data_IF_378761071462
#
_entry.id   IF_378761071462
#
_cell.length_a   1.000
_cell.length_b   1.000
_cell.length_c   1.000
_cell.angle_alpha   90.00
_cell.angle_beta   90.00
_cell.angle_gamma   90.00
#
_symmetry.space_group_name_H-M   'P 1'
#
loop_
_entity.id
_entity.type
_entity.pdbx_description
1 polymer ?
#
# COMPACT_ATOMS: atom_id res chain seq x y z
N UNK A 1 11.46 -36.82 3.86
CA UNK A 1 10.48 -35.78 3.25
C UNK A 1 10.04 -36.29 4.66
N UNK A 2 10.02 -35.14 5.67
CA UNK A 2 8.85 -35.34 6.48
C UNK A 2 7.76 -34.05 6.06
N UNK A 3 6.38 -35.53 6.43
CA UNK A 3 5.18 -34.23 6.02
C UNK A 3 4.96 -33.75 6.99
N UNK A 4 5.39 -32.06 7.13
CA UNK A 4 4.75 -31.43 8.19
C UNK A 4 3.13 -31.48 8.14
N UNK A 5 3.09 -32.12 9.41
CA UNK A 5 1.67 -32.58 9.88
C UNK A 5 1.31 -31.00 10.70
N UNK A 6 1.12 -30.10 9.99
CA UNK A 6 0.68 -28.51 10.52
C UNK A 6 -0.52 -28.66 11.62
N UNK A 7 -0.14 -28.64 13.04
CA UNK A 7 -1.32 -28.33 13.79
C UNK A 7 -1.69 -26.83 13.56
N UNK A 8 -2.92 -26.87 13.58
CA UNK A 8 -3.87 -25.41 13.68
C UNK A 8 -3.44 -25.45 14.72
N UNK A 9 -3.15 -24.30 14.99
CA UNK A 9 -3.35 -23.64 16.70
C UNK A 9 -4.08 -23.28 17.23
N UNK A 10 -5.73 -23.45 16.54
CA UNK A 10 -7.08 -23.45 17.02
C UNK A 10 -7.46 -24.78 17.17
N UNK A 11 -7.26 -25.69 16.83
CA UNK A 11 -7.88 -26.80 16.48
C UNK A 11 -7.00 -28.45 16.47
N UNK A 12 -7.67 -29.31 16.98
CA UNK A 12 -6.46 -30.98 17.13
C UNK A 12 -7.17 -31.40 15.80
N UNK A 13 -7.58 -31.04 14.74
CA UNK A 13 -7.92 -31.72 13.73
C UNK A 13 -6.86 -32.54 12.88
N UNK A 14 -6.37 -33.02 12.30
CA UNK A 14 -5.54 -33.88 10.95
C UNK A 14 -5.75 -32.99 9.91
N UNK A 15 -7.06 -33.18 9.46
CA UNK A 15 -7.64 -32.86 7.94
C UNK A 15 -7.83 -31.55 7.96
N UNK A 16 -6.84 -30.22 7.91
CA UNK A 16 -7.64 -29.25 7.42
C UNK A 16 -7.24 -28.46 6.74
N UNK A 17 -7.73 -27.75 5.40
CA UNK A 17 -7.43 -26.89 4.45
C UNK A 17 -6.78 -25.45 5.49
N UNK A 18 -5.71 -25.57 5.05
CA UNK A 18 -4.57 -24.53 5.33
C UNK A 18 -5.25 -23.18 5.03
N UNK A 19 -5.56 -22.03 5.50
CA UNK A 19 -5.44 -20.02 5.00
C UNK A 19 -4.36 -19.90 5.55
N UNK A 20 -3.70 -19.04 4.64
CA UNK A 20 -2.67 -17.71 5.07
C UNK A 20 -3.44 -16.59 5.33
N UNK A 21 -3.67 -15.65 6.95
CA UNK A 21 -4.17 -14.30 6.72
C UNK A 21 -3.03 -13.14 6.02
N UNK A 22 -3.38 -12.12 6.02
CA UNK A 22 -2.66 -10.87 5.33
C UNK A 22 -1.25 -11.15 6.46
N UNK A 23 -1.68 -11.19 7.69
CA UNK A 23 -0.45 -10.74 8.82
C UNK A 23 0.23 -12.34 8.69
N UNK A 24 0.28 -12.87 7.97
CA UNK A 24 1.21 -14.15 7.69
C UNK A 24 0.86 -15.22 9.01
N UNK A 25 0.12 -14.96 9.63
CA UNK A 25 -0.78 -16.75 10.58
C UNK A 25 -1.20 -17.55 9.84
N UNK A 26 -1.44 -18.65 9.81
CA UNK A 26 -1.31 -19.57 9.21
C UNK A 26 -2.75 -20.37 10.43
N UNK A 27 -3.76 -20.45 9.80
CA UNK A 27 -4.70 -21.06 10.89
C UNK A 27 -5.90 -22.05 9.68
N UNK A 28 -6.71 -23.10 10.11
CA UNK A 28 -7.33 -23.53 9.26
C UNK A 28 -8.99 -22.79 8.37
N UNK A 29 -9.61 -23.32 7.67
CA UNK A 29 -10.11 -22.51 6.94
C UNK A 29 -11.58 -22.69 8.16
N UNK A 30 -11.58 -23.68 9.18
CA UNK A 30 -13.08 -23.74 10.06
C UNK A 30 -12.47 -22.73 11.02
N UNK A 31 -11.38 -22.14 11.76
CA UNK A 31 -11.53 -21.89 12.45
C UNK A 31 -11.19 -20.39 12.45
N UNK A 32 -10.54 -20.09 11.22
CA UNK A 32 -10.86 -18.73 10.66
C UNK A 32 -12.73 -17.95 10.38
N UNK A 33 -13.15 -19.03 9.97
CA UNK A 33 -14.47 -18.85 9.86
C UNK A 33 -15.59 -18.81 10.96
N UNK A 34 -15.47 -19.53 12.14
CA UNK A 34 -16.21 -19.47 13.34
C UNK A 34 -15.59 -18.20 13.87
N UNK A 35 -14.34 -17.57 13.47
CA UNK A 35 -13.45 -16.29 14.68
C UNK A 35 -14.29 -15.12 14.14
N UNK A 36 -14.14 -15.27 12.72
CA UNK A 36 -15.17 -14.07 11.68
C UNK A 36 -16.58 -14.19 12.24
N UNK A 37 -17.11 -14.92 12.28
CA UNK A 37 -18.65 -15.14 12.73
C UNK A 37 -18.68 -14.73 13.86
N UNK A 38 -18.14 -15.29 15.14
CA UNK A 38 -18.45 -15.14 17.00
C UNK A 38 -17.63 -13.40 17.10
N UNK A 39 -16.58 -13.33 16.53
CA UNK A 39 -16.44 -11.93 17.71
C UNK A 39 -17.09 -11.06 17.97
N UNK A 40 -16.89 -10.37 19.35
CA UNK A 40 -18.22 -9.69 19.83
C UNK A 40 -17.79 -8.48 19.08
N UNK A 41 -19.28 -7.90 19.08
CA UNK A 41 -19.48 -6.33 18.17
C UNK A 41 -18.61 -5.56 19.20
N UNK A 42 -17.97 -4.48 18.45
CA UNK A 42 -17.59 -3.17 19.11
C UNK A 42 -18.65 -2.49 19.88
N UNK A 43 -17.61 -1.70 20.84
CA UNK A 43 -18.98 -0.62 21.11
C UNK A 43 -19.47 0.58 19.76
N UNK A 44 -19.24 0.51 18.92
CA UNK A 44 -19.66 1.75 17.89
C UNK A 44 -20.33 0.44 16.68
N UNK A 45 -20.66 -0.83 17.13
CA UNK A 45 -21.36 -1.24 16.47
C UNK A 45 -23.07 -1.98 16.59
N UNK A 46 -23.38 -1.36 17.44
CA UNK A 46 -25.19 -1.44 17.90
C UNK A 46 -26.01 -1.12 18.21
N UNK A 47 -26.22 -0.69 16.10
CA UNK A 47 -27.19 -0.08 15.99
C UNK A 47 -27.89 -1.15 14.75
N UNK A 48 -27.43 -2.33 14.40
CA UNK A 48 -27.23 -3.23 13.13
C UNK A 48 -27.32 -4.61 13.54
N UNK A 49 -27.89 -4.77 14.67
CA UNK A 49 -28.00 -6.35 15.26
C UNK A 49 -28.69 -7.34 14.14
N UNK A 50 -29.71 -7.02 13.94
CA UNK A 50 -30.90 -7.83 13.39
C UNK A 50 -30.54 -8.09 11.69
N UNK A 51 -29.57 -6.79 11.11
CA UNK A 51 -29.56 -7.09 9.31
C UNK A 51 -28.40 -8.28 9.02
N UNK A 52 -28.64 -9.46 8.78
CA UNK A 52 -27.80 -10.31 8.27
C UNK A 52 -26.63 -9.84 7.26
N UNK A 53 -26.40 -8.57 6.43
CA UNK A 53 -25.49 -7.92 5.91
C UNK A 53 -24.53 -7.30 6.74
N UNK A 54 -24.56 -7.32 8.53
CA UNK A 54 -23.56 -6.75 8.99
C UNK A 54 -22.54 -7.45 9.30
N UNK A 55 -22.14 -9.19 9.25
CA UNK A 55 -21.56 -9.73 9.44
C UNK A 55 -20.25 -9.48 7.99
N UNK A 56 -20.89 -9.28 6.67
CA UNK A 56 -20.18 -8.35 5.54
C UNK A 56 -19.29 -7.07 5.62
N UNK A 57 -19.47 -6.58 6.00
CA UNK A 57 -19.19 -4.94 6.77
C UNK A 57 -18.25 -4.47 8.23
N UNK A 58 -18.67 -5.75 8.82
CA UNK A 58 -17.98 -5.78 10.05
C UNK A 58 -16.73 -6.25 10.28
N UNK A 59 -15.80 -5.32 11.33
CA UNK A 59 -14.01 -5.36 11.02
C UNK A 59 -14.03 -7.07 11.83
N UNK A 60 -12.98 -7.53 11.06
CA UNK A 60 -12.32 -9.08 11.03
C UNK A 60 -11.34 -8.67 11.56
N UNK A 61 -10.34 -9.28 12.55
CA UNK A 61 -9.21 -9.70 12.77
C UNK A 61 -8.50 -10.74 13.30
N UNK A 62 -7.22 -11.18 13.02
CA UNK A 62 -6.79 -12.48 13.29
C UNK A 62 -6.35 -12.89 14.42
N UNK A 63 -6.82 -14.31 14.61
CA UNK A 63 -6.67 -15.12 16.09
C UNK A 63 -5.59 -14.71 16.86
N UNK A 64 -4.44 -14.74 16.02
CA UNK A 64 -3.01 -14.71 16.88
C UNK A 64 -2.72 -13.73 17.15
N UNK A 65 -2.85 -12.33 16.45
CA UNK A 65 -2.26 -11.16 16.55
C UNK A 65 -3.06 -10.05 16.80
N UNK A 66 -4.34 -10.40 16.38
CA UNK A 66 -5.77 -8.85 16.31
C UNK A 66 -5.06 -7.57 14.86
N UNK A 67 -4.39 -8.26 13.62
CA UNK A 67 -4.39 -7.52 13.08
C UNK A 67 -5.57 -7.86 12.36
N UNK A 68 -6.03 -6.49 12.00
CA UNK A 68 -7.09 -5.92 10.45
C UNK A 68 -6.74 -7.01 9.56
N UNK A 69 -8.19 -7.82 9.31
CA UNK A 69 -7.89 -8.93 7.61
C UNK A 69 -9.12 -8.29 7.26
N UNK A 70 -8.85 -7.21 6.12
CA UNK A 70 -9.66 -7.04 5.30
C UNK A 70 -9.86 -7.80 3.76
N UNK A 71 -9.16 -8.37 3.52
CA UNK A 71 -9.19 -9.68 2.40
C UNK A 71 -9.29 -11.34 2.26
N UNK A 72 -10.07 -12.03 1.93
CA UNK A 72 -10.15 -13.20 2.12
C UNK A 72 -8.92 -13.85 2.69
N UNK A 73 -8.76 -14.95 3.53
CA UNK A 73 -7.40 -15.40 3.51
C UNK A 73 -7.54 -16.36 2.46
N UNK A 74 -5.85 -16.04 2.06
CA UNK A 74 -5.57 -17.08 0.87
C UNK A 74 -5.10 -18.62 1.20
N UNK A 75 -5.57 -19.49 0.15
CA UNK A 75 -5.04 -21.00 0.56
C UNK A 75 -3.62 -21.22 -0.03
N UNK A 76 -3.16 -21.97 1.36
CA UNK A 76 -1.14 -21.86 0.98
C UNK A 76 -0.95 -22.40 -0.62
N UNK A 77 -1.62 -23.26 -1.17
CA UNK A 77 -1.28 -24.17 -1.98
C UNK A 77 -1.55 -23.29 -3.46
N UNK A 78 -1.80 -22.00 -3.11
CA UNK A 78 -2.03 -20.87 -3.99
C UNK A 78 -0.67 -20.68 -4.28
N UNK A 79 -0.19 -19.82 -2.88
CA UNK A 79 0.86 -19.25 -2.21
C UNK A 79 1.85 -20.33 -3.40
N UNK A 80 2.03 -21.76 -2.64
CA UNK A 80 2.85 -22.87 -3.38
C UNK A 80 3.32 -22.82 -5.02
N UNK A 81 2.25 -22.05 -5.64
CA UNK A 81 1.62 -22.65 -7.10
C UNK A 81 2.58 -21.09 -7.11
N UNK A 82 2.38 -20.36 -6.96
CA UNK A 82 2.75 -18.96 -7.35
C UNK A 82 4.79 -18.93 -6.98
N UNK A 83 5.17 -19.15 -6.14
CA UNK A 83 6.04 -19.61 -5.60
C UNK A 83 6.92 -20.40 -6.63
N UNK A 84 6.18 -21.95 -7.27
CA UNK A 84 6.73 -22.83 -7.68
C UNK A 84 6.66 -22.08 -9.51
N UNK A 85 5.79 -21.14 -9.58
CA UNK A 85 5.77 -20.75 -10.81
C UNK A 85 7.33 -20.01 -10.97
N UNK A 86 7.36 -18.81 -10.17
CA UNK A 86 8.43 -18.13 -10.15
C UNK A 86 10.18 -18.92 -9.78
N UNK A 87 10.05 -19.75 -9.40
CA UNK A 87 10.79 -20.80 -9.70
C UNK A 87 11.22 -21.62 -10.88
N UNK A 88 10.27 -21.79 -11.71
CA UNK A 88 10.44 -22.00 -12.77
C UNK A 88 10.98 -21.11 -14.07
N UNK A 89 10.43 -19.56 -14.19
CA UNK A 89 11.14 -18.96 -14.55
C UNK A 89 12.29 -18.36 -14.24
N UNK A 90 13.01 -18.80 -12.90
CA UNK A 90 14.10 -18.43 -12.91
C UNK A 90 14.94 -19.58 -13.34
N UNK A 91 14.89 -20.67 -13.75
CA UNK A 91 15.72 -21.97 -14.15
C UNK A 91 14.49 -22.61 -15.68
N UNK A 92 15.60 -21.88 -16.78
CA UNK A 92 14.67 -22.46 -18.07
C UNK A 92 14.46 -23.99 -18.45
N UNK A 93 13.30 -24.50 -18.31
CA UNK A 93 12.70 -25.78 -18.75
C UNK A 93 11.39 -25.21 -19.04
N UNK A 94 11.10 -26.97 -19.88
CA UNK A 94 9.74 -26.89 -20.27
C UNK A 94 8.88 -26.95 -19.53
N UNK A 95 7.46 -26.34 -20.20
CA UNK A 95 6.44 -25.74 -19.35
C UNK A 95 5.32 -27.34 -19.34
N UNK A 96 5.32 -27.62 -18.29
CA UNK A 96 3.80 -28.59 -17.83
C UNK A 96 2.75 -27.75 -17.54
N UNK A 97 1.88 -27.99 -18.20
CA UNK A 97 0.37 -26.92 -18.56
C UNK A 97 -0.13 -27.22 -17.39
N UNK A 98 -0.85 -26.12 -16.72
CA UNK A 98 -1.20 -25.89 -15.38
C UNK A 98 -3.05 -26.85 -15.91
N UNK A 99 -3.31 -27.44 -14.66
CA UNK A 99 -4.80 -27.90 -14.56
C UNK A 99 -5.78 -26.74 -14.92
N UNK A 100 -6.89 -27.03 -15.66
CA UNK A 100 -7.97 -26.03 -15.25
C UNK A 100 -8.95 -25.90 -14.19
N UNK A 101 -9.07 -24.76 -13.54
CA UNK A 101 -9.75 -24.31 -12.49
C UNK A 101 -11.58 -24.75 -12.68
N UNK A 102 -12.03 -25.30 -13.48
CA UNK A 102 -13.61 -25.26 -13.48
C UNK A 102 -13.87 -25.96 -13.10
N UNK A 103 -13.49 -27.17 -12.08
CA UNK A 103 -14.58 -28.08 -11.04
C UNK A 103 -14.74 -28.34 -9.88
N UNK A 104 -15.81 -27.67 -9.45
CA UNK A 104 -16.38 -27.30 -7.73
C UNK A 104 -16.15 -26.10 -7.66
N UNK A 105 -17.28 -25.24 -8.15
CA UNK A 105 -17.70 -24.48 -7.60
C UNK A 105 -19.10 -24.24 -6.93
N UNK A 106 -18.41 -25.29 -5.47
CA UNK A 106 -19.83 -25.98 -4.83
C UNK A 106 -19.80 -25.62 -3.39
N UNK A 107 -19.42 -24.08 -3.05
CA UNK A 107 -19.31 -23.54 -1.57
C UNK A 107 -18.29 -22.69 -1.62
N UNK A 108 -18.36 -21.52 -2.33
CA UNK A 108 -17.33 -20.19 -1.43
C UNK A 108 -17.45 -20.26 0.15
N UNK A 109 -16.11 -20.80 1.01
CA UNK A 109 -16.24 -21.07 1.89
C UNK A 109 -16.38 -19.21 2.57
N UNK A 110 -15.70 -18.24 1.76
CA UNK A 110 -16.10 -16.95 2.57
C UNK A 110 -17.26 -15.98 1.95
N UNK A 111 -18.33 -16.86 1.77
CA UNK A 111 -19.42 -16.60 1.38
C UNK A 111 -20.39 -15.68 2.38
N UNK A 112 -20.73 -15.12 2.52
CA UNK A 112 -21.62 -14.19 3.50
C UNK A 112 -20.28 -13.68 4.76
N UNK A 113 -19.29 -14.24 4.62
CA UNK A 113 -18.50 -13.24 5.73
C UNK A 113 -17.67 -12.00 5.04
N UNK A 114 -17.01 -12.56 3.76
CA UNK A 114 -16.81 -11.40 3.02
C UNK A 114 -17.27 -10.73 1.91
N UNK A 115 -17.17 -9.75 1.48
CA UNK A 115 -18.21 -9.23 0.06
C UNK A 115 -17.41 -9.70 -0.78
N UNK A 116 -18.66 -9.40 -1.97
CA UNK A 116 -17.96 -10.42 -3.39
C UNK A 116 -17.12 -9.55 -4.24
N UNK A 117 -15.92 -10.19 -4.54
CA UNK A 117 -14.74 -10.14 -5.24
C UNK A 117 -15.57 -9.39 -6.53
N UNK A 118 -16.80 -9.53 -7.42
CA UNK A 118 -16.85 -9.68 -8.43
C UNK A 118 -17.79 -8.35 -9.13
N UNK A 119 -17.51 -7.40 -7.70
CA UNK A 119 -18.56 -6.27 -7.73
C UNK A 119 -17.29 -5.19 -8.16
N UNK A 120 -16.52 -5.18 -9.02
CA UNK A 120 -15.85 -4.30 -9.38
C UNK A 120 -16.57 -3.41 -10.32
N UNK A 121 -17.17 -2.45 -9.55
CA UNK A 121 -17.40 -1.05 -9.78
C UNK A 121 -17.41 -0.91 -11.63
N UNK A 122 -18.80 -1.26 -12.13
CA UNK A 122 -18.86 -1.11 -13.02
C UNK A 122 -20.01 -0.15 -13.14
N UNK A 123 -19.91 1.66 -12.64
CA UNK A 123 -20.65 2.18 -12.93
C UNK A 123 -21.31 2.33 -13.90
N UNK A 124 -21.89 1.49 -14.47
CA UNK A 124 -23.03 1.61 -15.46
C UNK A 124 -24.40 2.76 -14.72
N UNK A 125 -23.84 4.05 -14.89
CA UNK A 125 -24.65 4.85 -14.45
C UNK A 125 -26.06 5.00 -15.76
N UNK A 126 -26.88 3.52 -15.24
CA UNK A 126 -28.33 3.67 -16.52
C UNK A 126 -29.07 4.45 -15.62
N UNK A 127 -28.74 5.98 -15.92
CA UNK A 127 -30.05 7.27 -16.15
C UNK A 127 -30.39 6.76 -17.66
N UNK A 128 -31.27 6.09 -18.11
CA UNK A 128 -32.33 6.59 -18.97
C UNK A 128 -32.98 7.15 -18.64
N UNK A 129 -33.33 8.85 -19.20
CA UNK A 129 -34.30 9.32 -19.18
C UNK A 129 -34.31 10.56 -20.72
N UNK A 130 -35.09 9.94 -21.32
CA UNK A 130 -35.35 10.96 -22.33
C UNK A 130 -36.36 12.20 -22.18
N UNK A 131 -36.12 13.44 -22.18
CA UNK A 131 -37.31 14.35 -22.44
C UNK A 131 -36.48 15.36 -23.04
N UNK A 132 -37.51 15.48 -24.35
CA UNK A 132 -37.07 16.71 -25.62
C UNK A 132 -38.11 17.56 -24.81
N UNK A 133 -37.70 19.07 -24.49
CA UNK A 133 -38.75 19.87 -24.40
C UNK A 133 -37.82 21.32 -23.49
N UNK A 134 -37.01 21.89 -25.26
CA UNK A 134 -37.70 23.27 -25.53
C UNK A 134 -37.46 24.44 -24.26
N UNK A 135 -36.63 25.69 -24.91
CA UNK A 135 -36.47 26.87 -24.63
C UNK A 135 -36.31 27.00 -23.38
N UNK A 136 -35.53 28.46 -23.38
CA UNK A 136 -35.30 29.87 -22.49
C UNK A 136 -34.77 29.90 -21.06
N UNK A 137 -33.37 30.21 -21.21
CA UNK A 137 -32.70 31.38 -20.40
C UNK A 137 -32.39 30.92 -18.61
N UNK A 138 -31.58 31.52 -18.27
CA UNK A 138 -31.19 32.30 -16.92
C UNK A 138 -30.90 31.22 -16.00
N UNK A 139 -29.62 31.99 -15.20
CA UNK A 139 -28.49 31.37 -14.19
C UNK A 139 -28.05 30.55 -13.94
N UNK A 140 -26.93 30.35 -14.58
CA UNK A 140 -26.06 28.92 -14.44
C UNK A 140 -25.27 29.22 -12.43
N UNK A 141 -26.36 28.50 -11.76
CA UNK A 141 -25.72 27.49 -10.55
C UNK A 141 -24.85 27.00 -10.74
N UNK A 142 -23.73 27.10 -10.69
CA UNK A 142 -22.77 25.77 -10.87
C UNK A 142 -22.75 25.10 -9.37
N UNK A 143 -23.60 23.80 -9.46
CA UNK A 143 -23.88 23.23 -8.18
C UNK A 143 -22.63 22.52 -8.36
N UNK A 144 -21.44 22.32 -7.90
CA UNK A 144 -20.49 21.93 -7.45
C UNK A 144 -21.11 20.73 -6.78
N UNK A 145 -21.18 19.41 -7.67
CA UNK A 145 -21.52 18.25 -6.99
C UNK A 145 -20.15 17.41 -6.26
N UNK A 146 -19.92 17.74 -5.44
CA UNK A 146 -18.81 17.45 -4.20
C UNK A 146 -19.08 15.74 -3.69
N UNK A 147 -19.74 14.79 -4.38
CA UNK A 147 -20.11 14.09 -4.26
C UNK A 147 -19.58 12.84 -4.74
N UNK A 148 -17.48 12.97 -4.14
CA UNK A 148 -17.18 11.35 -4.56
C UNK A 148 -16.00 11.48 -3.15
N UNK A 149 -15.95 12.43 -2.30
CA UNK A 149 -15.26 12.12 -0.94
C UNK A 149 -14.96 10.90 -0.34
N UNK A 150 -15.74 10.01 -0.49
CA UNK A 150 -16.05 8.72 0.59
C UNK A 150 -14.56 7.92 0.19
N UNK A 151 -13.94 7.85 -1.15
CA UNK A 151 -12.85 6.91 -1.61
C UNK A 151 -11.28 7.64 -2.32
N UNK A 152 -11.76 8.79 -1.74
CA UNK A 152 -10.35 10.00 -2.19
C UNK A 152 -9.62 9.29 -0.48
N UNK A 153 -10.28 9.90 0.70
CA UNK A 153 -9.43 9.05 1.68
C UNK A 153 -8.50 8.46 2.06
N UNK A 154 -8.46 7.31 0.77
CA UNK A 154 -7.89 6.17 1.42
C UNK A 154 -6.22 6.11 1.51
N UNK A 155 -5.87 7.66 0.75
CA UNK A 155 -3.91 7.55 0.87
C UNK A 155 -3.92 9.00 -0.13
N UNK A 156 -4.82 9.99 0.47
CA UNK A 156 -4.17 11.52 0.05
C UNK A 156 -2.76 11.56 0.61
N UNK A 157 -2.32 12.68 0.09
CA UNK A 157 -0.68 12.99 0.55
C UNK A 157 -1.49 14.07 1.74
N UNK A 158 -0.78 13.55 3.23
CA UNK A 158 -0.48 14.53 3.72
C UNK A 158 -1.86 13.69 5.26
N UNK A 159 -1.59 14.51 6.36
CA UNK A 159 -2.61 14.35 7.45
C UNK A 159 -3.71 15.16 7.14
N UNK A 160 -4.76 14.66 6.91
CA UNK A 160 -6.07 15.53 6.40
C UNK A 160 -5.67 16.77 7.60
N UNK A 161 -6.60 18.12 6.71
CA UNK A 161 -6.76 19.10 7.37
C UNK A 161 -7.72 19.64 9.40
N UNK A 162 -8.56 18.04 8.88
CA UNK A 162 -8.89 17.88 10.60
C UNK A 162 -8.39 17.24 11.58
N UNK A 163 -6.65 16.47 11.32
CA UNK A 163 -6.07 16.06 11.61
C UNK A 163 -5.62 16.88 13.14
N UNK A 164 -6.01 16.36 14.60
CA UNK A 164 -5.92 17.39 15.92
C UNK A 164 -3.88 18.08 15.64
N UNK A 165 -3.92 18.94 15.54
CA UNK A 165 -2.40 19.78 15.51
C UNK A 165 -1.61 18.23 16.82
N UNK A 166 -0.53 18.37 16.01
CA UNK A 166 0.49 17.54 16.80
C UNK A 166 1.11 18.35 17.71
N UNK A 167 1.12 17.95 19.34
CA UNK A 167 1.59 18.72 20.49
C UNK A 167 3.41 18.45 20.76
N UNK A 168 3.96 17.20 19.83
CA UNK A 168 5.01 16.97 20.13
C UNK A 168 6.45 17.69 19.46
N UNK A 169 7.42 17.23 19.48
CA UNK A 169 8.60 17.51 18.80
C UNK A 169 8.96 17.14 17.05
N UNK A 170 8.99 18.19 15.94
CA UNK A 170 9.64 17.79 14.97
C UNK A 170 11.08 17.46 14.76
N UNK A 171 11.41 16.34 14.49
CA UNK A 171 13.07 16.21 14.41
C UNK A 171 13.43 15.87 12.84
N UNK A 172 14.66 15.75 12.58
CA UNK A 172 15.36 15.13 11.31
C UNK A 172 14.93 13.87 11.38
N UNK A 173 14.22 13.02 9.93
CA UNK A 173 14.20 11.97 9.77
C UNK A 173 16.10 11.31 10.08
N UNK A 174 15.10 10.19 10.18
CA UNK A 174 17.02 9.26 10.61
C UNK A 174 16.59 8.38 9.14
N UNK A 175 18.01 7.70 8.68
CA UNK A 175 17.72 6.69 7.72
C UNK A 175 16.73 5.35 8.03
N UNK A 176 16.47 5.04 7.31
CA UNK A 176 15.49 3.78 7.08
C UNK A 176 16.15 3.06 5.81
N UNK A 177 15.90 1.39 5.95
CA UNK A 177 16.05 0.32 4.70
C UNK A 177 15.12 1.00 3.75
N UNK A 178 15.61 0.60 2.32
CA UNK A 178 14.53 0.64 1.36
C UNK A 178 13.50 -0.31 1.75
N UNK A 179 12.14 0.40 1.14
CA UNK A 179 10.54 0.03 1.41
C UNK A 179 10.08 -1.14 0.17
N UNK A 180 10.36 -0.66 -0.75
CA UNK A 180 10.44 -0.93 -2.17
C UNK A 180 11.46 -2.23 -3.09
N UNK A 181 10.71 -3.51 -2.77
CA UNK A 181 11.85 -4.53 -3.93
C UNK A 181 11.41 -4.52 -5.11
N UNK A 182 12.91 -3.89 -5.56
CA UNK A 182 12.81 -3.64 -7.27
C UNK A 182 13.80 -5.11 -7.60
N UNK A 183 13.34 -5.69 -8.60
CA UNK A 183 14.10 -6.50 -9.32
C UNK A 183 15.03 -5.82 -10.39
N UNK A 184 16.25 -6.17 -10.42
CA UNK A 184 16.99 -5.88 -11.30
C UNK A 184 16.36 -6.03 -12.86
N UNK A 185 16.37 -7.10 -13.47
CA UNK A 185 15.82 -7.48 -14.26
C UNK A 185 14.43 -7.00 -15.14
N UNK A 186 13.56 -6.07 -14.37
CA UNK A 186 12.51 -5.29 -14.37
C UNK A 186 12.86 -4.11 -15.34
N UNK A 187 14.04 -3.38 -15.21
CA UNK A 187 14.85 -2.56 -15.98
C UNK A 187 16.04 -2.46 -16.79
N UNK A 188 15.57 -1.99 -17.86
CA UNK A 188 17.21 -1.38 -18.79
C UNK A 188 18.17 -1.02 -17.75
N UNK A 189 19.07 -1.85 -17.21
CA UNK A 189 20.22 -0.79 -16.82
C UNK A 189 21.09 -0.06 -17.14
N UNK A 190 21.18 -0.52 -18.94
CA UNK A 190 22.33 0.50 -19.42
C UNK A 190 21.52 1.95 -19.28
N UNK A 191 20.65 2.51 -18.79
CA UNK A 191 19.92 3.62 -18.09
C UNK A 191 20.56 4.31 -17.12
N UNK A 192 20.40 3.52 -16.04
CA UNK A 192 20.04 3.88 -14.72
C UNK A 192 21.68 3.70 -13.99
N UNK A 193 21.81 4.66 -13.27
CA UNK A 193 22.50 5.02 -12.41
C UNK A 193 22.63 3.90 -11.29
N UNK A 194 24.11 3.49 -10.18
CA UNK A 194 23.51 2.79 -8.86
C UNK A 194 22.57 3.87 -7.65
N UNK A 195 23.03 5.59 -7.97
CA UNK A 195 22.09 6.06 -6.89
C UNK A 195 20.43 6.10 -7.57
N UNK A 196 20.30 6.35 -8.95
CA UNK A 196 19.04 6.22 -9.39
C UNK A 196 18.23 4.69 -8.83
N UNK A 197 19.09 3.55 -9.47
CA UNK A 197 18.60 2.54 -8.63
C UNK A 197 17.94 2.37 -7.48
N UNK A 198 18.57 3.00 -6.61
CA UNK A 198 18.93 3.68 -4.58
C UNK A 198 17.47 3.68 -4.71
N UNK A 199 17.19 5.19 -5.41
CA UNK A 199 16.47 5.59 -5.34
C UNK A 199 14.97 4.67 -5.50
N UNK A 200 14.74 4.11 -6.37
CA UNK A 200 13.78 3.28 -7.26
C UNK A 200 13.60 2.09 -5.61
N UNK A 201 14.45 1.88 -4.90
CA UNK A 201 13.94 1.10 -4.28
C UNK A 201 13.18 1.53 -2.70
N UNK A 202 13.40 3.53 -2.79
CA UNK A 202 12.90 3.47 -1.90
C UNK A 202 11.66 4.56 -2.35
N UNK A 203 10.85 4.39 -3.28
CA UNK A 203 9.51 4.52 -3.49
C UNK A 203 9.84 5.23 -4.66
N UNK A 204 10.61 6.27 -5.08
CA UNK A 204 10.96 7.00 -6.32
C UNK A 204 10.52 6.31 -7.45
N UNK A 205 9.51 7.00 -8.60
CA UNK A 205 9.51 6.70 -9.92
C UNK A 205 9.91 7.10 -10.79
N UNK A 206 10.55 6.37 -11.68
CA UNK A 206 11.11 7.15 -13.31
C UNK A 206 10.92 8.38 -13.48
N UNK A 207 9.33 8.55 -13.58
CA UNK A 207 9.21 9.77 -14.00
C UNK A 207 9.72 10.85 -12.84
N UNK A 208 9.65 10.84 -11.51
CA UNK A 208 10.04 11.92 -10.58
C UNK A 208 11.69 11.83 -10.75
N UNK A 209 12.55 10.66 -11.08
CA UNK A 209 13.75 11.03 -11.59
C UNK A 209 14.63 12.04 -12.53
N UNK A 210 13.09 11.78 -13.31
CA UNK A 210 13.59 12.57 -14.92
C UNK A 210 13.25 14.00 -14.49
N UNK A 211 11.79 14.20 -14.04
CA UNK A 211 11.23 15.28 -14.11
C UNK A 211 11.93 16.01 -12.80
N UNK A 212 11.90 15.86 -11.56
CA UNK A 212 12.27 16.28 -10.58
C UNK A 212 13.71 16.42 -10.43
N UNK A 213 14.47 15.23 -10.83
CA UNK A 213 15.94 15.37 -11.00
C UNK A 213 16.40 14.73 -9.24
N UNK A 214 15.38 13.23 -8.86
CA UNK A 214 15.60 12.95 -7.72
C UNK A 214 16.87 12.38 -7.44
N UNK A 215 17.38 12.40 -6.52
CA UNK A 215 18.84 11.56 -6.41
C UNK A 215 18.57 10.70 -4.77
N UNK A 216 19.29 10.10 -4.86
CA UNK A 216 19.73 9.18 -3.71
C UNK A 216 21.45 9.14 -3.18
N UNK A 217 21.65 10.29 -1.84
CA UNK A 217 22.75 10.08 -1.37
C UNK A 217 22.40 9.10 0.07
N UNK A 218 23.28 8.67 0.78
CA UNK A 218 23.57 7.70 1.86
C UNK A 218 23.39 8.81 2.66
N UNK A 219 24.16 9.69 2.77
CA UNK A 219 23.80 11.18 3.76
C UNK A 219 23.05 12.16 3.89
N UNK A 220 22.32 12.32 2.83
CA UNK A 220 21.44 13.47 2.75
C UNK A 220 19.96 12.96 2.55
N UNK A 221 19.81 11.47 1.88
CA UNK A 221 18.55 11.02 1.73
C UNK A 221 18.44 11.02 0.17
N UNK A 222 16.98 11.27 0.10
CA UNK A 222 16.54 11.36 -1.00
C UNK A 222 16.32 13.41 -1.22
N UNK A 223 16.82 13.61 -2.58
CA UNK A 223 16.74 14.91 -2.55
C UNK A 223 16.08 15.66 -3.95
N UNK A 224 15.18 16.09 -4.07
CA UNK A 224 14.27 16.63 -5.34
C UNK A 224 14.73 17.88 -5.60
N UNK A 225 15.02 18.09 -6.59
CA UNK A 225 14.53 19.83 -6.95
C UNK A 225 13.44 20.49 -8.40
N UNK A 226 13.60 21.33 -8.05
CA UNK A 226 12.15 22.16 -8.89
C UNK A 226 12.65 22.68 -10.05
N UNK A 227 12.11 23.58 -10.92
CA UNK A 227 12.36 24.09 -12.14
C UNK A 227 13.01 25.43 -11.50
N UNK A 228 13.13 25.81 -9.90
CA UNK A 228 13.71 27.29 -9.88
C UNK A 228 14.74 26.94 -8.94
N UNK A 229 15.75 25.48 -8.81
CA UNK A 229 16.61 25.09 -8.48
C UNK A 229 16.44 24.86 -6.62
N UNK A 230 15.45 24.86 -6.34
CA UNK A 230 15.35 24.49 -4.39
C UNK A 230 15.45 23.23 -4.61
N UNK A 231 16.03 22.67 -3.17
CA UNK A 231 15.94 21.42 -3.03
C UNK A 231 15.08 20.88 -1.81
N UNK A 232 14.48 20.07 -2.02
CA UNK A 232 13.53 19.04 -1.41
C UNK A 232 14.17 18.08 -0.98
N UNK A 233 14.74 17.52 0.83
CA UNK A 233 15.12 16.62 1.63
C UNK A 233 14.37 15.82 1.67
N UNK A 234 13.66 14.37 1.06
CA UNK A 234 12.01 14.10 1.49
C UNK A 234 12.40 12.52 2.67
N UNK A 235 13.80 12.92 3.07
CA UNK A 235 13.81 11.70 3.96
C UNK A 235 14.48 10.83 3.46
N UNK A 236 14.45 9.34 3.95
CA UNK A 236 15.16 8.15 3.16
C UNK A 236 13.81 6.84 2.49
N UNK A 237 12.62 7.55 2.41
CA UNK A 237 11.70 6.63 1.95
C UNK A 237 10.27 7.59 1.48
N UNK A 238 9.79 7.41 0.06
CA UNK A 238 9.03 7.99 0.27
C UNK A 238 7.62 6.51 -0.05
N UNK A 239 6.57 7.19 -0.02
CA UNK A 239 5.01 6.21 0.09
C UNK A 239 4.33 6.96 -1.17
N UNK A 240 4.33 6.11 -2.30
CA UNK A 240 2.82 7.05 -3.33
C UNK A 240 1.56 6.16 -3.33
N UNK A 241 0.91 7.12 -3.34
CA UNK A 241 -0.44 7.34 -3.48
C UNK A 241 -0.66 5.92 -4.56
N UNK A 242 -2.14 4.79 -4.42
CA UNK A 242 -2.20 3.76 -5.16
C UNK A 242 -2.42 4.45 -6.72
N UNK A 243 -3.18 5.69 -6.63
CA UNK A 243 -3.62 6.53 -7.87
C UNK A 243 -2.26 7.29 -8.49
N UNK A 244 -1.50 7.44 -8.15
CA UNK A 244 -0.07 8.30 -8.29
C UNK A 244 1.00 7.85 -8.87
N UNK A 245 0.84 6.79 -9.94
CA UNK A 245 1.72 6.19 -10.56
C UNK A 245 3.23 6.84 -11.41
N UNK A 246 3.28 8.41 -11.63
CA UNK A 246 4.54 8.85 -11.82
C UNK A 246 4.92 10.06 -10.36
N UNK A 247 4.07 9.61 -9.58
CA UNK A 247 4.62 10.64 -8.52
C UNK A 247 4.62 12.72 -8.43
N UNK A 248 3.98 12.89 -9.45
CA UNK A 248 3.21 14.68 -9.87
C UNK A 248 2.67 14.61 -8.69
N UNK A 249 1.59 13.87 -8.14
CA UNK A 249 1.03 13.99 -6.83
C UNK A 249 1.86 14.32 -5.70
N UNK A 250 2.30 13.77 -5.33
CA UNK A 250 3.25 13.42 -4.29
C UNK A 250 4.41 15.29 -4.23
N UNK A 251 4.49 15.36 -5.42
CA UNK A 251 5.82 16.62 -5.52
C UNK A 251 4.89 17.69 -5.74
N UNK A 252 3.45 17.96 -6.13
CA UNK A 252 3.00 19.16 -5.91
C UNK A 252 2.50 19.07 -4.58
N UNK A 253 2.07 18.07 -3.88
CA UNK A 253 1.28 18.21 -2.39
C UNK A 253 2.82 18.33 -1.53
N UNK A 254 4.22 17.87 -1.45
CA UNK A 254 5.43 18.16 -0.92
C UNK A 254 5.98 19.96 -1.06
N UNK A 255 5.55 20.77 -2.27
CA UNK A 255 5.57 21.94 -2.68
C UNK A 255 4.64 23.17 -1.97
N UNK A 256 3.36 22.36 -1.83
CA UNK A 256 2.28 23.15 -0.76
C UNK A 256 2.38 22.80 0.43
N UNK A 257 2.59 22.14 0.81
CA UNK A 257 2.79 21.56 2.26
C UNK A 257 4.52 22.41 2.77
N UNK A 258 5.22 22.39 2.20
CA UNK A 258 6.23 23.90 2.66
C UNK A 258 5.89 25.02 3.22
N UNK A 259 4.75 25.13 2.14
CA UNK A 259 4.20 26.58 2.07
C UNK A 259 2.79 26.30 3.39
N UNK A 260 2.37 25.92 3.26
CA UNK A 260 0.93 25.30 4.14
C UNK A 260 1.45 25.24 5.79
N UNK A 261 2.55 24.46 6.05
CA UNK A 261 2.64 23.40 7.44
C UNK A 261 4.24 23.68 7.32
N UNK A 262 4.84 25.21 7.61
CA UNK A 262 6.05 25.12 7.29
C UNK A 262 6.96 24.87 9.28
N UNK A 263 5.95 24.14 9.83
CA UNK A 263 6.26 23.59 11.16
C UNK A 263 7.16 21.89 11.00
N UNK A 264 6.41 21.71 9.91
CA UNK A 264 7.24 20.49 9.34
C UNK A 264 8.78 20.52 8.30
N UNK A 265 8.93 21.65 8.49
CA UNK A 265 10.29 21.68 7.28
C UNK A 265 10.93 22.30 7.51
N UNK A 266 11.93 22.28 7.91
CA UNK A 266 13.51 23.38 7.90
C UNK A 266 13.31 24.03 6.78
N UNK A 267 13.32 25.24 6.54
CA UNK A 267 13.67 25.93 5.19
C UNK A 267 15.63 26.90 5.32
N UNK A 268 15.79 26.76 4.65
CA UNK A 268 17.29 27.66 4.63
C UNK A 268 17.83 28.39 3.47
N UNK A 269 17.09 29.47 3.18
CA UNK A 269 17.57 30.46 1.75
C UNK A 269 18.54 30.87 1.74
N UNK A 270 19.55 30.91 0.67
CA UNK A 270 20.55 31.36 0.08
C UNK A 270 20.29 32.68 -0.41
N UNK A 271 21.54 33.78 -1.00
CA UNK A 271 21.65 34.71 -1.60
C UNK A 271 20.66 35.07 -2.81
N UNK A 272 21.05 33.88 -3.61
CA UNK A 272 20.24 33.50 -4.58
C UNK A 272 18.50 33.41 -5.19
N UNK A 273 17.90 33.23 -3.87
CA UNK A 273 16.58 32.84 -3.90
C UNK A 273 16.79 31.55 -3.78
N UNK A 274 17.10 30.36 -4.56
CA UNK A 274 17.48 28.97 -4.18
C UNK A 274 16.68 28.78 -2.12
N UNK A 275 16.48 28.09 -2.12
CA UNK A 275 16.29 27.04 -0.65
C UNK A 275 16.73 25.50 -0.50
N UNK A 276 16.62 25.20 0.75
CA UNK A 276 16.66 24.05 0.96
C UNK A 276 15.57 23.73 1.69
N UNK A 277 14.88 23.11 1.62
CA UNK A 277 13.71 22.84 2.70
C UNK A 277 13.99 20.87 2.83
N UNK A 278 14.23 20.86 4.35
CA UNK A 278 14.19 19.39 4.75
C UNK A 278 13.01 19.28 5.65
N UNK A 279 12.34 17.94 5.53
CA UNK A 279 11.44 17.47 5.97
C UNK A 279 12.06 17.17 7.40
N UNK A 280 10.70 16.85 8.45
CA UNK A 280 11.37 17.00 9.70
C UNK A 280 9.95 15.97 9.80
N UNK A 281 10.09 15.08 10.86
CA UNK A 281 9.44 13.94 10.83
C UNK A 281 8.60 14.03 13.25
N UNK A 282 7.53 13.47 13.02
CA UNK A 282 7.51 13.49 14.48
C UNK A 282 8.36 12.66 15.05
N UNK A 283 8.69 13.32 16.51
CA UNK A 283 9.40 12.75 17.58
C UNK A 283 9.56 11.27 17.56
N UNK A 284 7.76 11.13 17.69
CA UNK A 284 7.56 9.81 18.27
C UNK A 284 7.71 8.71 17.09
N UNK A 285 7.36 9.38 15.92
CA UNK A 285 7.93 8.53 14.76
C UNK A 285 9.22 8.14 14.16
N UNK A 286 10.48 8.41 15.24
CA UNK A 286 11.63 8.03 15.07
C UNK A 286 12.00 6.49 15.12
N UNK A 287 12.40 5.63 14.36
CA UNK A 287 12.88 4.42 14.52
C UNK A 287 14.03 4.24 14.85
N UNK A 288 15.39 3.69 15.49
CA UNK A 288 16.32 3.11 15.36
C UNK A 288 16.58 1.87 15.05
N UNK A 289 17.45 2.58 13.92
CA UNK A 289 17.59 1.27 12.84
C UNK A 289 19.27 0.85 13.32
N UNK A 290 19.62 -0.90 13.82
CA UNK A 290 20.43 -0.88 14.28
C UNK A 290 22.25 -0.94 13.17
N UNK A 291 21.85 -0.60 11.89
CA UNK A 291 22.79 -0.80 10.83
C UNK A 291 22.48 0.38 9.78
N UNK A 292 22.83 1.49 9.49
CA UNK A 292 22.96 2.24 8.03
C UNK A 292 23.44 1.36 6.83
N UNK A 293 24.00 0.57 7.14
CA UNK A 293 25.24 -0.21 5.67
C UNK A 293 24.05 -1.23 5.03
N UNK A 294 22.98 -1.27 5.35
CA UNK A 294 22.04 -2.37 4.71
C UNK A 294 21.54 -2.00 3.67
N UNK A 295 22.21 -1.02 2.58
CA UNK A 295 22.07 -1.21 1.17
C UNK A 295 22.47 -1.94 0.19
N UNK A 296 23.72 -2.95 0.98
CA UNK A 296 24.53 -3.44 0.42
C UNK A 296 23.85 -5.14 0.37
N UNK A 297 22.97 -5.52 1.09
CA UNK A 297 23.10 -7.27 1.59
C UNK A 297 21.84 -7.82 0.63
N UNK A 298 21.18 -7.26 -0.29
CA UNK A 298 20.59 -8.11 -1.34
C UNK A 298 20.96 -9.55 -1.99
N UNK A 299 22.23 -8.78 -3.04
CA UNK A 299 22.65 -9.22 -3.73
C UNK A 299 24.03 -11.12 -3.85
N UNK A 300 23.96 -10.75 -2.51
CA UNK A 300 25.49 -12.02 -2.45
C UNK A 300 24.97 -13.12 -1.59
N UNK A 301 23.74 -13.08 -1.27
CA UNK A 301 23.48 -14.60 -0.63
C UNK A 301 23.19 -16.30 -0.81
N UNK A 302 23.05 -16.07 -2.31
CA UNK A 302 23.34 -17.27 -3.00
C UNK A 302 24.68 -17.51 -3.46
N UNK A 303 25.76 -17.59 -3.00
CA UNK A 303 27.27 -17.62 -3.70
C UNK A 303 27.76 -18.88 -3.34
N UNK A 304 27.39 -19.43 -1.78
CA UNK A 304 28.25 -20.31 -0.73
C UNK A 304 27.76 -22.00 -1.08
N UNK A 305 28.94 -22.59 -1.88
CA UNK A 305 29.11 -24.24 -2.41
C UNK A 305 28.73 -25.07 -0.66
#
# INVERSE_FOLDING_TARGET
>A
MRTYRGWCGGCDRSDYEPRLSPCGHILCVTCLQEWFRKAPMGDDDMDDVDDPAYILHRRKTCPCCRTKVLHRPIPIFAVKSIATALAKVKGTCPSTASPSRDAISELDPWKGIFPPHDQGDSGETSGGDEDEGDDDDDDYEEDDDHSSDWYEDVFSYGTDSDEEPYNGGYVYPQWEPPTVIVDEDDYLFDQLDASEFNALRRGVTLQMLREYNVRYSHEEGLVAHDEDYNRYFLGWNIRLSSDDEDGEGFMQYVMEDVVNRPERWRVVEYDDRAFDAHLLVREDDVHDYADTDSDYNYMDVDGGQ
#
